data_IF_282449416611
#
_entry.id   IF_282449416611
#
_cell.length_a   1.000
_cell.length_b   1.000
_cell.length_c   1.000
_cell.angle_alpha   90.00
_cell.angle_beta   90.00
_cell.angle_gamma   90.00
#
_symmetry.space_group_name_H-M   'P 1'
#
loop_
_entity.id
_entity.type
_entity.pdbx_description
1 polymer ?
#
# COMPACT_ATOMS: atom_id res chain seq x y z
N UNK A 1 12.26 -5.29 -27.65
CA UNK A 1 12.18 -4.60 -26.72
C UNK A 1 12.95 -5.26 -25.61
N UNK A 2 13.50 -5.54 -25.05
CA UNK A 2 14.46 -6.08 -23.90
C UNK A 2 13.38 -6.25 -22.50
N UNK A 3 13.47 -7.00 -21.51
CA UNK A 3 12.66 -7.18 -20.48
C UNK A 3 12.89 -6.37 -19.60
N UNK A 4 14.36 -5.64 -19.29
CA UNK A 4 14.46 -4.39 -18.74
C UNK A 4 13.97 -3.08 -19.25
N UNK A 5 14.01 -3.18 -20.39
CA UNK A 5 13.43 -1.55 -21.43
C UNK A 5 12.32 -1.52 -21.26
N UNK A 6 10.77 -2.43 -21.12
CA UNK A 6 10.09 -2.75 -20.52
C UNK A 6 9.78 -2.15 -19.11
N UNK A 7 10.14 -2.60 -18.32
CA UNK A 7 10.19 -2.36 -17.02
C UNK A 7 10.20 -1.27 -16.70
N UNK A 8 11.44 -0.51 -17.34
CA UNK A 8 11.70 0.74 -16.97
C UNK A 8 10.96 1.59 -17.48
N UNK A 9 10.30 1.24 -18.77
CA UNK A 9 9.17 2.47 -19.25
C UNK A 9 8.17 2.14 -18.47
N UNK A 10 7.82 1.13 -17.77
CA UNK A 10 6.73 1.24 -16.94
C UNK A 10 6.50 1.71 -15.32
N UNK A 11 8.27 1.58 -15.10
CA UNK A 11 8.34 2.09 -14.10
C UNK A 11 8.78 3.73 -13.89
N UNK A 12 8.44 4.36 -15.43
CA UNK A 12 8.71 5.90 -15.44
C UNK A 12 7.06 6.30 -15.42
N UNK A 13 6.56 5.54 -15.96
CA UNK A 13 4.70 5.66 -16.21
C UNK A 13 4.33 5.67 -14.47
N UNK A 14 4.07 5.10 -14.10
CA UNK A 14 4.27 4.65 -12.52
C UNK A 14 4.91 6.22 -11.67
N UNK A 15 6.32 6.65 -12.40
CA UNK A 15 6.99 8.11 -11.42
C UNK A 15 6.08 8.71 -12.11
N UNK A 16 5.58 9.07 -12.76
CA UNK A 16 4.51 10.16 -13.55
C UNK A 16 3.62 10.43 -12.82
N UNK A 17 3.15 9.50 -12.67
CA UNK A 17 1.78 8.51 -11.98
C UNK A 17 1.62 8.95 -10.22
N UNK A 18 2.47 9.16 -9.76
CA UNK A 18 2.86 9.33 -8.53
C UNK A 18 3.61 11.00 -8.31
N UNK A 19 3.75 11.30 -9.00
CA UNK A 19 4.38 12.68 -9.68
C UNK A 19 3.42 13.80 -9.42
N UNK A 20 2.15 13.08 -10.12
CA UNK A 20 1.18 14.16 -10.04
C UNK A 20 0.04 13.86 -9.18
N UNK A 21 0.42 13.07 -8.04
CA UNK A 21 0.38 12.72 -6.41
C UNK A 21 0.62 13.70 -5.86
N UNK A 22 1.95 14.20 -6.00
CA UNK A 22 3.23 14.83 -5.50
C UNK A 22 3.77 14.26 -4.53
N UNK A 23 3.75 12.79 -4.65
CA UNK A 23 4.48 11.62 -3.99
C UNK A 23 6.23 11.80 -5.04
N UNK A 24 7.36 11.66 -4.27
CA UNK A 24 8.34 11.31 -5.17
C UNK A 24 8.83 10.19 -5.25
N UNK A 25 9.23 9.96 -6.47
CA UNK A 25 9.86 8.99 -6.67
C UNK A 25 11.00 8.73 -7.61
N UNK A 26 12.22 8.48 -7.23
CA UNK A 26 13.25 8.41 -7.95
C UNK A 26 13.75 7.23 -8.65
N UNK A 27 14.38 7.39 -9.74
CA UNK A 27 14.96 6.18 -10.52
C UNK A 27 16.31 6.58 -10.83
N UNK A 28 17.31 5.80 -10.63
CA UNK A 28 18.92 6.24 -11.54
C UNK A 28 19.71 4.81 -11.13
N UNK A 29 20.52 4.94 -12.20
CA UNK A 29 21.40 3.74 -12.45
C UNK A 29 22.11 3.69 -11.20
N UNK A 30 22.61 1.71 -10.78
CA UNK A 30 23.00 1.72 -9.79
C UNK A 30 24.25 1.84 -9.47
N UNK A 31 24.71 2.32 -8.58
CA UNK A 31 26.24 2.92 -8.18
C UNK A 31 27.02 2.05 -7.77
N UNK A 32 28.35 1.79 -7.40
CA UNK A 32 29.36 1.26 -7.51
C UNK A 32 29.01 0.43 -5.69
N UNK A 33 28.77 1.18 -5.23
CA UNK A 33 28.02 0.84 -3.49
C UNK A 33 26.57 -0.34 -3.72
N UNK A 34 25.91 0.20 -4.51
CA UNK A 34 24.55 -1.06 -4.30
C UNK A 34 24.47 -2.05 -5.30
N UNK A 35 25.65 -2.02 -5.98
CA UNK A 35 26.11 -2.97 -6.63
C UNK A 35 26.94 -3.89 -6.32
N UNK A 36 27.67 -3.57 -4.92
CA UNK A 36 28.43 -4.41 -3.86
C UNK A 36 27.23 -5.04 -3.26
N UNK A 37 25.95 -4.44 -2.69
CA UNK A 37 24.77 -5.08 -2.18
C UNK A 37 24.19 -5.71 -2.73
N UNK A 38 23.88 -6.02 -4.63
CA UNK A 38 22.87 -5.73 -5.57
C UNK A 38 23.89 -6.35 -6.88
N UNK A 39 24.69 -7.27 -6.76
CA UNK A 39 25.35 -7.36 -8.10
C UNK A 39 24.68 -7.36 -9.37
N UNK A 40 23.55 -7.47 -9.69
CA UNK A 40 22.55 -7.31 -10.65
C UNK A 40 22.00 -6.34 -11.03
N UNK A 41 21.84 -5.08 -9.51
CA UNK A 41 21.48 -3.94 -10.10
C UNK A 41 21.55 -3.21 -11.02
N UNK A 42 20.80 -3.28 -12.02
CA UNK A 42 20.32 -2.10 -13.03
C UNK A 42 20.67 -0.59 -12.80
N UNK A 43 19.73 -0.64 -11.74
CA UNK A 43 18.59 0.69 -11.88
C UNK A 43 18.34 0.52 -9.56
N UNK A 44 18.05 1.57 -9.42
CA UNK A 44 17.58 1.85 -7.90
C UNK A 44 16.25 2.73 -8.00
N UNK A 45 15.29 1.82 -7.11
CA UNK A 45 14.22 2.96 -7.24
C UNK A 45 14.05 3.40 -5.71
N UNK A 46 14.10 4.41 -5.63
CA UNK A 46 13.94 5.59 -4.27
C UNK A 46 12.56 6.10 -4.42
N UNK A 47 12.18 6.17 -2.76
CA UNK A 47 10.35 6.47 -2.59
C UNK A 47 10.81 6.68 -0.53
N UNK A 48 11.19 8.58 -0.65
CA UNK A 48 11.59 8.83 0.71
C UNK A 48 9.99 8.87 1.75
N UNK A 49 9.15 9.43 0.71
CA UNK A 49 7.52 9.56 1.68
C UNK A 49 7.12 9.14 0.99
N UNK A 50 5.88 8.80 1.91
CA UNK A 50 5.88 8.10 3.54
C UNK A 50 6.27 7.19 4.02
N UNK A 51 6.82 6.42 2.77
CA UNK A 51 7.23 4.73 3.14
C UNK A 51 8.74 4.39 3.58
N UNK A 52 9.49 5.02 3.07
CA UNK A 52 10.94 4.93 3.00
C UNK A 52 11.34 3.66 1.92
N UNK A 53 10.68 3.54 0.76
CA UNK A 53 10.70 2.55 0.09
C UNK A 53 11.94 2.33 -0.77
N UNK A 54 12.78 1.43 -0.59
CA UNK A 54 13.81 0.39 -1.89
C UNK A 54 13.61 -0.25 -2.69
N UNK A 55 14.18 0.08 -3.60
CA UNK A 55 13.78 -1.31 -5.03
C UNK A 55 15.08 -1.29 -5.68
N UNK A 56 15.18 -2.43 -6.11
CA UNK A 56 16.55 -2.47 -7.59
C UNK A 56 15.22 -3.26 -8.89
N UNK A 57 15.92 -2.79 -9.97
CA UNK A 57 15.79 -3.38 -11.13
C UNK A 57 16.87 -4.65 -11.68
N UNK A 58 17.26 -5.72 -11.85
CA UNK A 58 17.85 -6.55 -12.49
C UNK A 58 18.09 -6.40 -13.88
N UNK A 59 19.40 -6.58 -14.14
CA UNK A 59 19.59 -6.49 -15.62
C UNK A 59 18.98 -7.44 -16.77
N UNK A 60 18.40 -8.11 -15.88
CA UNK A 60 17.28 -9.42 -16.33
C UNK A 60 16.09 -8.31 -16.36
N UNK A 61 15.58 -7.64 -16.00
CA UNK A 61 14.54 -6.52 -16.23
C UNK A 61 13.44 -6.90 -14.80
N UNK A 62 14.14 -7.88 -13.62
CA UNK A 62 13.31 -8.20 -12.60
C UNK A 62 12.94 -7.20 -11.25
N UNK A 63 12.31 -6.74 -11.30
CA UNK A 63 12.11 -5.48 -9.76
C UNK A 63 12.46 -6.82 -8.55
N UNK A 64 12.85 -5.94 -7.74
CA UNK A 64 13.28 -6.67 -6.50
C UNK A 64 13.14 -5.40 -5.09
N UNK A 65 12.09 -5.72 -4.39
CA UNK A 65 11.65 -4.47 -3.83
C UNK A 65 11.47 -6.02 -2.27
N UNK A 66 12.17 -5.38 -0.80
CA UNK A 66 12.16 -5.92 0.17
C UNK A 66 11.94 -7.55 0.09
N UNK A 67 12.66 -8.35 0.29
CA UNK A 67 12.36 -9.95 0.51
C UNK A 67 11.49 -10.58 -0.80
N UNK A 68 10.95 -9.50 -1.59
CA UNK A 68 10.19 -9.67 -2.55
C UNK A 68 10.64 -9.58 -3.65
N UNK A 69 10.99 -10.32 -4.32
CA UNK A 69 11.03 -10.49 -6.44
C UNK A 69 9.65 -10.55 -7.16
N UNK A 70 9.61 -9.62 -8.19
CA UNK A 70 8.37 -9.72 -9.05
C UNK A 70 8.67 -10.15 -10.48
N UNK A 71 9.27 -11.30 -10.95
CA UNK A 71 9.34 -11.89 -11.84
C UNK A 71 8.17 -11.76 -12.64
N UNK A 72 8.58 -11.04 -13.85
CA UNK A 72 6.95 -10.48 -14.62
C UNK A 72 5.53 -10.38 -14.45
N UNK A 73 5.85 -9.66 -13.42
CA UNK A 73 4.80 -8.96 -12.27
C UNK A 73 5.32 -7.47 -12.18
N UNK A 74 5.20 -6.56 -12.84
CA UNK A 74 5.04 -5.11 -12.90
C UNK A 74 4.25 -4.29 -12.48
N UNK A 75 2.55 -5.33 -12.36
CA UNK A 75 1.82 -4.89 -11.97
C UNK A 75 1.55 -4.84 -10.45
N UNK A 76 2.11 -6.58 -10.05
CA UNK A 76 2.05 -6.99 -8.77
C UNK A 76 3.05 -5.63 -7.64
N UNK A 77 4.18 -5.51 -8.51
CA UNK A 77 5.18 -4.11 -7.87
C UNK A 77 4.34 -3.31 -7.48
N UNK A 78 3.82 -2.14 -8.76
CA UNK A 78 3.41 -1.20 -8.47
C UNK A 78 2.09 -1.37 -7.80
N UNK A 79 1.38 -2.41 -7.38
CA UNK A 79 -0.18 -2.61 -6.60
C UNK A 79 0.41 -2.73 -5.18
N UNK A 80 1.56 -3.38 -4.89
CA UNK A 80 2.19 -3.47 -3.74
C UNK A 80 2.76 -2.46 -2.64
N UNK A 81 3.24 -1.41 -3.90
CA UNK A 81 4.18 -0.10 -4.20
C UNK A 81 2.63 0.98 -3.23
N UNK A 82 1.62 0.54 -4.17
CA UNK A 82 0.42 1.60 -3.95
C UNK A 82 -0.11 1.59 -2.57
N UNK A 83 -0.18 0.10 -2.30
CA UNK A 83 -0.45 -0.25 -0.68
C UNK A 83 0.00 0.14 0.08
N UNK A 84 1.79 0.23 -0.10
CA UNK A 84 2.68 0.87 1.25
C UNK A 84 2.81 2.32 0.87
N UNK A 85 2.25 2.93 0.08
CA UNK A 85 2.19 4.46 0.16
C UNK A 85 1.24 5.11 0.84
N UNK A 86 -0.56 4.18 0.36
CA UNK A 86 -1.36 4.62 0.99
C UNK A 86 -1.33 4.27 2.59
N UNK A 87 -0.97 3.36 2.60
CA UNK A 87 -0.69 2.56 4.20
C UNK A 87 0.30 4.08 4.89
N UNK A 88 1.28 4.25 4.34
CA UNK A 88 2.34 4.95 4.97
C UNK A 88 1.52 6.38 5.64
N UNK A 89 0.81 7.09 4.33
CA UNK A 89 0.09 8.14 4.56
C UNK A 89 -0.47 8.07 6.03
N UNK A 90 -1.73 6.69 5.86
CA UNK A 90 -2.57 6.72 6.90
C UNK A 90 -1.88 6.46 8.42
N UNK A 91 -0.85 6.09 8.02
CA UNK A 91 -0.01 5.99 9.30
C UNK A 91 0.61 7.12 10.07
N UNK A 92 1.10 8.30 9.25
CA UNK A 92 1.15 9.24 9.53
C UNK A 92 0.10 10.24 9.94
N UNK A 93 -0.90 10.36 9.13
CA UNK A 93 -2.48 10.45 9.95
C UNK A 93 -2.79 10.28 11.37
N UNK A 94 -2.59 9.04 11.33
CA UNK A 94 -2.56 8.14 12.87
C UNK A 94 -1.91 8.84 13.67
N UNK A 95 -0.82 9.02 13.60
CA UNK A 95 0.66 9.39 14.65
C UNK A 95 0.17 10.68 15.24
N UNK A 96 -0.18 11.58 14.34
CA UNK A 96 -0.80 13.18 14.69
C UNK A 96 -1.43 12.94 15.83
N UNK A 97 -2.70 11.91 15.49
CA UNK A 97 -3.73 12.20 16.44
C UNK A 97 -3.02 11.45 18.10
N UNK A 98 -2.55 10.16 17.85
CA UNK A 98 -1.53 9.68 19.34
C UNK A 98 -0.46 10.63 19.91
N UNK A 99 0.33 11.26 18.83
CA UNK A 99 1.50 12.00 19.40
C UNK A 99 0.44 13.34 19.94
N UNK A 100 -0.48 14.00 19.79
CA UNK A 100 -1.41 14.69 20.41
C UNK A 100 -2.34 14.34 21.29
N UNK A 101 -2.50 13.07 21.10
CA UNK A 101 -3.17 12.39 22.61
C UNK A 101 -2.48 12.29 23.99
N UNK A 102 -1.38 11.95 23.20
CA UNK A 102 0.03 10.99 24.23
C UNK A 102 0.58 12.85 25.21
N UNK A 103 0.97 13.99 24.28
CA UNK A 103 1.56 15.19 24.34
C UNK A 103 0.58 15.47 25.88
N UNK A 104 -0.98 15.96 25.51
CA UNK A 104 -1.96 16.19 26.29
C UNK A 104 -1.86 15.40 27.90
N UNK A 105 -1.81 14.18 27.27
CA UNK A 105 -1.82 13.23 28.57
C UNK A 105 -0.65 13.54 29.30
N UNK A 106 0.27 13.75 28.90
CA UNK A 106 1.53 14.42 29.62
C UNK A 106 1.32 15.61 30.56
N UNK A 107 0.80 16.83 29.44
CA UNK A 107 0.54 17.93 30.26
C UNK A 107 -0.77 18.09 31.08
N UNK A 108 -1.61 18.05 30.95
CA UNK A 108 -2.93 17.73 31.43
C UNK A 108 -3.13 16.64 32.53
N UNK A 109 -2.57 15.62 32.80
CA UNK A 109 -3.27 14.09 33.24
C UNK A 109 -4.48 13.77 32.70
N UNK A 110 -5.15 14.27 31.79
CA UNK A 110 -6.10 13.48 31.21
C UNK A 110 -6.26 12.59 29.93
N UNK A 111 -6.96 11.59 29.75
CA UNK A 111 -6.55 10.13 28.69
C UNK A 111 -8.15 10.73 27.99
N UNK A 112 -8.58 11.86 28.05
CA UNK A 112 -9.60 12.17 26.80
C UNK A 112 -9.30 12.52 25.68
N UNK A 113 -9.89 12.16 24.73
CA UNK A 113 -9.92 12.57 23.23
C UNK A 113 -10.17 14.10 23.17
N UNK A 114 -8.77 14.47 23.01
CA UNK A 114 -8.91 16.26 22.83
C UNK A 114 -9.13 16.53 21.03
N UNK A 115 -9.62 17.31 20.69
CA UNK A 115 -9.81 17.91 19.59
C UNK A 115 -8.23 18.29 18.89
N UNK A 116 -8.00 18.24 17.93
CA UNK A 116 -6.53 18.55 17.42
C UNK A 116 -7.02 20.22 16.80
N UNK A 117 -5.68 20.75 17.41
CA UNK A 117 -5.11 22.36 16.54
C UNK A 117 -5.57 22.30 15.03
N UNK A 118 -6.32 23.29 14.44
CA UNK A 118 -6.31 23.17 13.24
C UNK A 118 -5.55 23.42 12.45
N UNK A 119 -3.88 23.56 12.86
CA UNK A 119 -2.67 23.35 12.15
C UNK A 119 -2.57 21.49 11.95
N UNK A 120 -2.55 20.80 13.22
CA UNK A 120 -2.71 19.46 12.90
C UNK A 120 -3.53 18.66 12.56
N UNK A 121 -4.66 19.39 12.20
CA UNK A 121 -6.29 19.18 12.15
C UNK A 121 -5.99 18.54 10.39
N UNK A 122 -5.60 20.24 10.09
CA UNK A 122 -5.37 20.34 8.49
C UNK A 122 -4.05 19.31 8.18
N UNK A 123 -2.96 19.23 8.59
CA UNK A 123 -1.93 17.87 8.61
C UNK A 123 -2.87 16.87 8.26
N UNK A 124 -3.69 16.08 9.81
CA UNK A 124 -4.07 14.96 9.18
C UNK A 124 -5.02 14.99 8.17
N UNK A 125 -5.51 15.55 7.81
CA UNK A 125 -6.45 15.79 6.90
C UNK A 125 -5.76 15.92 5.11
N UNK A 126 -4.89 16.39 5.06
CA UNK A 126 -3.53 16.13 4.08
C UNK A 126 -3.31 14.75 3.26
N UNK A 127 -2.59 14.11 4.75
CA UNK A 127 -2.59 12.71 4.71
C UNK A 127 -3.76 11.75 4.39
N UNK A 128 -4.48 11.81 5.00
CA UNK A 128 -5.82 11.19 4.67
C UNK A 128 -5.97 11.30 2.97
N UNK A 129 -6.17 12.52 2.67
CA UNK A 129 -6.70 13.11 1.46
C UNK A 129 -5.53 12.15 0.35
N UNK A 130 -4.44 11.88 0.62
CA UNK A 130 -3.46 11.20 -0.21
C UNK A 130 -3.41 9.86 -0.06
N UNK A 131 -3.37 9.58 1.02
CA UNK A 131 -3.94 7.89 0.73
C UNK A 131 -5.41 7.52 0.46
N UNK A 132 -6.19 8.39 0.59
CA UNK A 132 -7.51 8.12 -0.09
C UNK A 132 -7.52 8.03 -1.80
N UNK A 133 -6.77 9.24 -2.19
CA UNK A 133 -6.06 9.05 -3.72
C UNK A 133 -5.08 7.71 -4.10
N UNK A 134 -4.57 7.52 -3.75
CA UNK A 134 -4.00 6.07 -3.80
C UNK A 134 -4.73 5.31 -3.48
N UNK A 135 -6.24 5.12 -2.74
CA UNK A 135 -6.67 4.13 -2.34
C UNK A 135 -6.95 4.09 -4.09
N UNK A 136 -7.71 5.12 -4.29
CA UNK A 136 -8.76 5.50 -5.71
C UNK A 136 -7.87 4.79 -6.99
N UNK A 137 -6.88 5.37 -6.80
CA UNK A 137 -5.92 4.37 -8.29
C UNK A 137 -5.88 3.15 -8.16
N UNK A 138 -5.54 2.29 -6.51
CA UNK A 138 -5.84 0.66 -6.88
C UNK A 138 -7.14 0.06 -7.02
N UNK A 139 -8.15 0.43 -6.57
CA UNK A 139 -9.91 0.51 -7.05
C UNK A 139 -9.91 0.14 -8.36
N UNK A 140 -9.51 1.44 -9.28
CA UNK A 140 -9.23 1.17 -10.55
C UNK A 140 -8.54 0.60 -11.02
N UNK A 141 -7.54 -0.22 -10.56
CA UNK A 141 -6.42 -1.24 -11.08
C UNK A 141 -7.02 -2.62 -11.52
N UNK A 142 -7.08 -3.43 -12.41
CA UNK A 142 -7.53 -4.76 -12.82
C UNK A 142 -6.65 -5.92 -11.74
N UNK A 143 -5.80 -5.70 -11.44
CA UNK A 143 -5.13 -6.86 -10.33
C UNK A 143 -5.52 -6.31 -9.55
N UNK A 144 -6.17 -5.42 -8.90
CA UNK A 144 -6.92 -5.40 -6.92
C UNK A 144 -8.12 -5.91 -6.95
N UNK A 145 -8.74 -6.45 -8.80
CA UNK A 145 -9.83 -7.98 -8.08
C UNK A 145 -8.97 -8.90 -8.24
N UNK A 146 -7.73 -9.14 -8.37
CA UNK A 146 -7.10 -11.05 -8.66
C UNK A 146 -7.16 -11.46 -7.34
N UNK A 147 -7.79 -12.04 -7.07
CA UNK A 147 -7.40 -13.05 -5.72
C UNK A 147 -7.02 -14.46 -6.08
N UNK A 148 -6.05 -14.29 -5.04
CA UNK A 148 -5.65 -15.99 -4.79
C UNK A 148 -6.39 -16.95 -3.90
N UNK A 149 -6.38 -18.05 -4.13
CA UNK A 149 -7.32 -18.87 -3.43
C UNK A 149 -7.40 -19.04 -2.53
N UNK A 150 -6.01 -18.81 -1.61
CA UNK A 150 -5.78 -18.40 -0.26
C UNK A 150 -6.77 -17.20 0.17
N UNK A 151 -6.52 -16.21 -0.77
CA UNK A 151 -7.72 -14.37 -0.02
C UNK A 151 -8.59 -15.02 -0.54
N UNK A 152 -9.30 -15.90 -1.10
CA UNK A 152 -10.83 -15.99 -1.33
C UNK A 152 -11.28 -16.78 -0.19
N UNK A 153 -10.43 -17.76 0.11
CA UNK A 153 -11.11 -18.80 0.95
C UNK A 153 -11.20 -18.14 2.61
N UNK A 154 -10.14 -17.31 3.05
CA UNK A 154 -9.96 -15.98 3.71
C UNK A 154 -10.87 -15.10 3.90
N UNK A 155 -11.51 -14.72 2.79
CA UNK A 155 -12.80 -13.83 2.39
C UNK A 155 -14.02 -14.62 2.98
N UNK A 156 -14.04 -15.96 2.45
CA UNK A 156 -15.70 -16.42 3.20
C UNK A 156 -15.53 -16.90 4.21
N UNK A 157 -14.37 -17.49 5.12
CA UNK A 157 -14.51 -17.44 6.44
C UNK A 157 -14.59 -16.33 6.89
N UNK A 158 -14.79 -14.66 6.64
CA UNK A 158 -14.57 -13.41 7.19
C UNK A 158 -16.21 -12.99 6.84
N UNK A 159 -16.81 -13.88 5.67
CA UNK A 159 -18.32 -13.86 5.45
C UNK A 159 -19.20 -14.39 5.99
N UNK A 160 -18.98 -15.62 6.95
CA UNK A 160 -19.55 -16.41 6.90
C UNK A 160 -19.76 -16.51 8.81
N UNK A 161 -18.88 -15.23 8.99
CA UNK A 161 -18.90 -14.84 10.52
C UNK A 161 -18.09 -13.99 10.74
N UNK A 162 -18.58 -12.65 10.51
CA UNK A 162 -17.99 -11.54 10.48
C UNK A 162 -18.11 -10.92 11.92
N UNK A 163 -19.00 -11.39 12.82
CA UNK A 163 -18.58 -11.26 14.19
C UNK A 163 -18.02 -11.86 15.20
N UNK A 164 -17.14 -13.04 14.66
CA UNK A 164 -15.93 -13.98 15.35
C UNK A 164 -14.65 -13.51 14.26
N UNK A 165 -14.62 -13.30 13.30
CA UNK A 165 -13.87 -12.74 12.54
C UNK A 165 -14.15 -11.12 13.17
N UNK A 166 -14.45 -10.81 13.34
CA UNK A 166 -14.53 -9.18 14.05
C UNK A 166 -14.29 -9.39 15.27
N UNK A 167 -14.25 -10.06 15.83
CA UNK A 167 -13.46 -10.48 17.96
C UNK A 167 -11.86 -10.77 17.56
N UNK A 168 -11.36 -11.60 16.21
CA UNK A 168 -10.19 -11.62 15.84
C UNK A 168 -9.73 -10.32 15.19
N UNK A 169 -11.02 -9.75 14.71
CA UNK A 169 -10.79 -8.35 13.78
C UNK A 169 -10.37 -7.21 14.80
N UNK A 170 -9.88 -6.73 15.80
CA UNK A 170 -8.94 -5.42 15.92
C UNK A 170 -7.63 -5.83 16.44
N UNK A 171 -6.67 -6.50 15.48
CA UNK A 171 -5.46 -6.48 15.64
C UNK A 171 -5.52 -5.61 13.91
N UNK A 172 -5.26 -4.20 14.23
CA UNK A 172 -4.37 -3.40 12.98
C UNK A 172 -3.36 -4.34 12.14
N UNK A 173 -2.73 -4.48 13.31
CA UNK A 173 -1.56 -5.58 12.62
C UNK A 173 -1.68 -6.85 11.43
N UNK A 174 -3.10 -7.31 11.32
CA UNK A 174 -3.14 -8.04 10.38
C UNK A 174 -3.17 -7.58 8.97
N UNK A 175 -2.13 -8.31 7.88
CA UNK A 175 -1.90 -8.04 6.71
C UNK A 175 -3.11 -7.56 5.56
N UNK A 176 -3.57 -9.04 6.26
CA UNK A 176 -4.73 -9.45 5.10
C UNK A 176 -5.57 -8.26 4.79
N UNK A 177 -6.52 -8.60 6.46
CA UNK A 177 -7.71 -7.30 6.63
C UNK A 177 -7.54 -6.21 5.94
N UNK A 178 -6.40 -5.64 5.82
CA UNK A 178 -5.95 -4.00 5.32
C UNK A 178 -5.70 -4.16 4.45
N UNK A 179 -5.35 -5.50 3.57
CA UNK A 179 -4.66 -5.41 2.16
C UNK A 179 -6.24 -5.61 1.22
N UNK A 180 -7.19 -6.40 1.86
CA UNK A 180 -8.48 -6.30 1.59
C UNK A 180 -9.47 -4.85 1.48
N UNK A 181 -8.74 -3.52 2.50
CA UNK A 181 -9.51 -2.62 2.84
C UNK A 181 -9.11 -1.56 1.94
N UNK A 182 -7.95 -1.67 1.71
CA UNK A 182 -6.80 -0.80 0.96
C UNK A 182 -7.01 -0.85 -0.22
N UNK A 183 -7.29 -2.19 -0.86
CA UNK A 183 -7.89 -2.44 -2.43
C UNK A 183 -9.25 -2.35 -2.70
N UNK A 184 -10.28 -1.89 -1.43
CA UNK A 184 -11.71 -1.50 -1.62
C UNK A 184 -12.30 -2.40 -1.67
N UNK A 185 -12.06 -4.19 -1.61
CA UNK A 185 -12.73 -5.36 -1.71
C UNK A 185 -13.55 -5.04 -0.19
N UNK A 186 -13.52 -4.86 1.16
CA UNK A 186 -14.39 -4.40 2.23
C UNK A 186 -14.47 -3.41 2.49
N UNK A 187 -15.08 -2.94 3.49
CA UNK A 187 -15.32 -1.87 4.25
C UNK A 187 -16.08 -2.54 5.91
N UNK A 188 -16.11 -1.07 6.47
CA UNK A 188 -16.67 -1.62 7.93
C UNK A 188 -18.02 -2.20 8.04
N UNK A 189 -18.55 -2.47 6.71
CA UNK A 189 -20.17 -3.11 6.67
C UNK A 189 -19.95 -4.50 6.49
N UNK A 190 -18.51 -4.75 5.62
CA UNK A 190 -18.18 -6.11 5.27
C UNK A 190 -17.87 -5.86 3.43
N UNK A 191 -18.31 -7.07 2.67
CA UNK A 191 -18.11 -7.26 1.16
C UNK A 191 -18.31 -5.96 0.39
N UNK A 192 -17.72 -4.87 -0.34
CA UNK A 192 -17.91 -3.99 -1.38
C UNK A 192 -18.92 -4.63 -2.28
N UNK A 193 -19.53 -3.44 -3.42
CA UNK A 193 -19.37 -4.38 -4.76
C UNK A 193 -17.86 -4.43 -5.35
N UNK A 194 -16.88 -4.01 -5.34
CA UNK A 194 -16.12 -4.80 -6.13
C UNK A 194 -15.42 -5.71 -5.20
N UNK A 195 -14.85 -5.92 -4.02
CA UNK A 195 -15.09 -7.28 -3.34
C UNK A 195 -15.96 -8.33 -3.90
N UNK A 196 -17.18 -8.28 -4.22
CA UNK A 196 -18.28 -9.04 -4.51
C UNK A 196 -17.98 -9.97 -5.93
N UNK A 197 -17.75 -8.87 -6.99
CA UNK A 197 -17.17 -8.96 -8.19
C UNK A 197 -15.66 -9.92 -8.15
N UNK A 198 -15.01 -9.35 -7.41
CA UNK A 198 -13.85 -10.37 -7.13
C UNK A 198 -13.77 -11.10 -6.89
N UNK A 199 -14.77 -12.06 -5.54
CA UNK A 199 -15.17 -13.15 -5.25
C UNK A 199 -15.93 -13.92 -6.31
N UNK A 200 -16.92 -12.89 -7.18
CA UNK A 200 -17.44 -14.08 -7.89
C UNK A 200 -16.25 -14.14 -9.25
N UNK A 201 -15.51 -13.56 -9.56
CA UNK A 201 -14.01 -13.95 -10.80
C UNK A 201 -13.69 -15.17 -10.47
N UNK A 202 -13.23 -15.63 -9.15
CA UNK A 202 -12.64 -16.97 -8.29
C UNK A 202 -13.93 -18.02 -8.80
N UNK A 203 -14.80 -17.89 -8.15
CA UNK A 203 -16.07 -18.82 -8.34
C UNK A 203 -16.06 -19.24 -10.19
N UNK A 204 -16.46 -18.55 -11.01
CA UNK A 204 -16.00 -18.91 -12.19
C UNK A 204 -14.43 -19.53 -13.15
N UNK A 205 -13.60 -19.38 -12.43
CA UNK A 205 -12.25 -19.65 -12.83
C UNK A 205 -11.91 -21.03 -11.73
N UNK A 206 -12.28 -21.31 -10.77
CA UNK A 206 -12.61 -22.36 -10.16
C UNK A 206 -13.29 -23.60 -10.69
#
# INVERSE_FOLDING_TARGET
MLKIEKTLKELRDLQNTLHGLGIEMSIKDADAETKSDYEDAAMTIDIFEPCRCFAWVGMDGVIHMRWNSYPDAFAWFRMNLLLDLARGYMLKADNITKSWTHLRRNLDGRDAEMPLPDKLAGRKAEYEDAANRLRDLIKADPIAMDLSPYECERLERFLRDPQKERLLEYDPDDPFYRDMFNRGLIDRDGLTELGRKAMERYVVSA
#
